data_IF_811476258764
#
_entry.id   IF_811476258764
#
_cell.length_a   1.000
_cell.length_b   1.000
_cell.length_c   1.000
_cell.angle_alpha   90.00
_cell.angle_beta   90.00
_cell.angle_gamma   90.00
#
_symmetry.space_group_name_H-M   'P 1'
#
loop_
_entity.id
_entity.type
_entity.pdbx_description
1 polymer ?
#
# COMPACT_ATOMS: atom_id res chain seq x y z
N UNK A 1 -3.14 12.87 15.13
CA UNK A 1 -3.04 13.14 13.02
C UNK A 1 -3.61 11.72 13.36
N UNK A 2 -4.89 11.49 11.75
CA UNK A 2 -5.00 10.28 12.14
C UNK A 2 -4.22 9.75 10.68
N UNK A 3 -3.76 8.10 10.54
CA UNK A 3 -3.35 7.69 9.86
C UNK A 3 -4.12 6.49 9.12
N UNK A 4 -4.04 6.90 7.43
CA UNK A 4 -4.58 5.86 6.80
C UNK A 4 -3.75 4.50 6.37
N UNK A 5 -4.33 3.59 6.35
CA UNK A 5 -3.41 2.00 6.14
C UNK A 5 -4.12 1.42 4.66
N UNK A 6 -3.50 1.71 3.62
CA UNK A 6 -3.67 1.06 2.45
C UNK A 6 -3.07 -0.46 2.71
N UNK A 7 -3.75 -1.80 1.91
CA UNK A 7 -3.02 -3.30 2.19
C UNK A 7 -3.33 -3.41 1.03
N UNK A 8 -2.28 -3.89 0.66
CA UNK A 8 -1.69 -4.42 -1.06
C UNK A 8 -1.31 -5.66 -0.92
N UNK A 9 -2.64 -6.93 -1.41
CA UNK A 9 -1.84 -8.19 -1.58
C UNK A 9 -1.70 -8.29 -3.37
N UNK A 10 -1.19 -9.42 -3.61
CA UNK A 10 -0.67 -9.61 -4.67
C UNK A 10 -1.88 -9.87 -5.49
N UNK A 11 -1.64 -9.00 -6.95
CA UNK A 11 -3.03 -8.86 -7.73
C UNK A 11 -3.84 -7.79 -7.61
N UNK A 12 -3.19 -6.56 -6.67
CA UNK A 12 -3.65 -5.63 -6.60
C UNK A 12 -4.49 -4.98 -7.79
N UNK A 13 -4.91 -4.00 -8.31
CA UNK A 13 -5.31 -3.21 -9.51
C UNK A 13 -4.03 -1.64 -9.29
N UNK A 14 -2.85 -1.58 -10.27
CA UNK A 14 -2.14 -0.96 -10.07
C UNK A 14 -2.58 0.28 -10.24
N UNK A 15 -3.31 0.87 -11.42
CA UNK A 15 -3.49 2.31 -11.19
C UNK A 15 -4.67 2.85 -10.42
N UNK A 16 -5.97 1.34 -9.38
CA UNK A 16 -6.37 2.13 -8.42
C UNK A 16 -5.82 2.26 -6.98
N UNK A 17 -5.06 1.13 -6.70
CA UNK A 17 -4.01 1.31 -5.51
C UNK A 17 -3.13 2.88 -5.53
N UNK A 18 -2.15 2.39 -6.56
CA UNK A 18 -1.19 3.88 -6.29
C UNK A 18 -1.57 5.16 -6.73
N UNK A 19 -2.96 5.24 -7.69
CA UNK A 19 -3.11 6.53 -7.76
C UNK A 19 -3.87 7.32 -6.92
N UNK A 20 -4.72 6.22 -6.10
CA UNK A 20 -5.23 6.49 -4.76
C UNK A 20 -4.16 6.93 -3.39
N UNK A 21 -2.98 6.22 -3.85
CA UNK A 21 -2.09 6.72 -2.29
C UNK A 21 -1.90 7.81 -2.87
N UNK A 22 -1.22 8.05 -4.32
CA UNK A 22 -0.67 9.36 -5.06
C UNK A 22 -1.88 10.39 -4.14
N UNK A 23 -3.03 10.28 -4.39
CA UNK A 23 -3.72 11.55 -4.63
C UNK A 23 -4.21 12.08 -2.86
N UNK A 24 -4.19 10.86 -2.13
CA UNK A 24 -4.30 11.15 -0.36
C UNK A 24 -2.89 11.91 0.07
N UNK A 25 -1.59 11.26 -0.55
CA UNK A 25 -0.70 11.75 0.01
C UNK A 25 -0.61 13.52 -0.64
N UNK A 26 -0.77 13.58 -1.77
CA UNK A 26 -0.54 14.84 -2.48
C UNK A 26 -1.96 15.97 -1.39
N UNK A 27 -2.66 15.69 -0.97
CA UNK A 27 -3.91 15.82 0.26
C UNK A 27 -3.25 16.12 1.61
N UNK A 28 -2.35 15.55 1.69
CA UNK A 28 -1.48 16.00 3.09
C UNK A 28 -1.89 14.56 4.17
N UNK A 29 -2.48 13.87 3.59
CA UNK A 29 -3.01 12.36 4.80
C UNK A 29 -1.47 11.75 4.87
N UNK A 30 -1.65 11.64 5.81
CA UNK A 30 -0.38 10.54 6.37
C UNK A 30 -1.13 8.95 6.01
N UNK A 31 -0.40 8.61 4.92
CA UNK A 31 -0.70 6.94 4.45
C UNK A 31 0.58 6.34 4.50
N UNK A 32 0.02 5.16 4.83
CA UNK A 32 0.81 3.81 5.32
C UNK A 32 0.10 3.18 4.60
N UNK A 33 1.55 1.97 3.23
CA UNK A 33 1.02 1.25 2.54
C UNK A 33 1.58 -0.46 2.97
N UNK A 34 0.81 -1.43 3.57
CA UNK A 34 1.12 -2.33 4.33
C UNK A 34 0.79 -3.93 3.22
N UNK A 35 1.90 -4.48 2.94
CA UNK A 35 1.94 -5.64 2.31
C UNK A 35 1.14 -6.74 3.30
N UNK A 36 0.36 -7.55 3.06
CA UNK A 36 0.00 -8.84 3.53
C UNK A 36 1.03 -9.71 2.82
N UNK A 37 1.79 -9.82 2.31
CA UNK A 37 2.50 -10.92 1.98
C UNK A 37 3.88 -11.16 2.82
N UNK A 38 4.31 -12.04 2.89
CA UNK A 38 5.54 -12.33 4.17
C UNK A 38 6.65 -11.21 3.93
N UNK A 39 6.85 -11.09 2.54
CA UNK A 39 7.81 -9.76 2.01
C UNK A 39 6.89 -8.67 1.88
N UNK A 40 7.84 -7.10 2.14
CA UNK A 40 7.25 -6.12 1.51
C UNK A 40 6.88 -5.55 0.13
N UNK A 41 7.42 -6.24 -0.91
CA UNK A 41 6.59 -6.45 -2.44
C UNK A 41 5.32 -7.35 -2.07
N UNK A 42 4.91 -6.43 -2.95
CA UNK A 42 3.11 -6.47 -3.63
C UNK A 42 3.32 -6.52 -4.90
N UNK A 43 3.06 -7.60 -6.05
CA UNK A 43 2.84 -7.65 -7.50
C UNK A 43 1.52 -7.19 -7.41
N UNK A 44 1.07 -6.00 -8.25
CA UNK A 44 0.13 -6.06 -8.59
C UNK A 44 -0.98 -6.96 -9.97
N UNK A 45 -1.74 -6.74 -10.67
CA UNK A 45 -1.78 -7.65 -11.33
C UNK A 45 -1.67 -7.26 -13.12
N UNK A 46 -1.30 -6.30 -13.06
CA UNK A 46 -0.02 -6.27 -14.66
C UNK A 46 1.44 -6.48 -14.27
N UNK A 47 1.69 -6.85 -13.32
CA UNK A 47 3.38 -7.38 -13.05
C UNK A 47 3.93 -5.98 -12.72
N UNK A 48 3.47 -5.18 -12.11
CA UNK A 48 3.93 -4.38 -11.61
C UNK A 48 4.55 -4.11 -10.01
N UNK A 49 5.70 -4.46 -9.73
CA UNK A 49 5.80 -5.12 -8.26
C UNK A 49 6.06 -3.52 -7.17
N UNK A 50 5.57 -3.35 -6.53
CA UNK A 50 5.79 -1.99 -5.24
C UNK A 50 5.94 -2.29 -3.93
N UNK A 51 6.93 -1.86 -3.61
CA UNK A 51 7.69 -2.06 -2.07
C UNK A 51 6.91 -0.91 -1.28
N UNK A 52 6.10 -2.28 -0.18
CA UNK A 52 4.86 -1.35 0.97
C UNK A 52 5.96 -0.91 1.93
N UNK A 53 5.46 -0.05 2.52
CA UNK A 53 5.97 1.04 3.77
C UNK A 53 6.54 -0.20 5.04
N UNK A 54 5.47 -1.37 5.16
CA UNK A 54 5.45 -2.23 6.24
C UNK A 54 4.91 -3.61 6.01
N UNK A 55 4.72 -4.30 6.78
CA UNK A 55 4.82 -5.43 6.46
C UNK A 55 3.01 -4.95 7.71
N UNK A 56 2.57 -6.58 7.34
CA UNK A 56 0.84 -6.72 8.24
C UNK A 56 1.13 -6.84 9.36
N UNK A 57 2.46 -7.56 9.56
CA UNK A 57 2.66 -8.25 10.78
C UNK A 57 3.67 -7.06 11.93
N UNK A 58 3.74 -6.55 10.81
CA UNK A 58 4.34 -5.07 11.64
C UNK A 58 3.13 -3.70 11.99
N UNK A 59 2.12 -4.14 11.98
CA UNK A 59 0.94 -2.81 11.94
C UNK A 59 0.02 -3.34 13.06
N UNK A 60 0.37 -2.25 14.31
CA UNK A 60 -0.21 -2.51 15.29
C UNK A 60 -1.87 -2.14 15.32
N UNK A 61 -2.56 -2.25 14.42
CA UNK A 61 -4.51 -2.04 14.79
C UNK A 61 -4.82 -2.16 15.91
#
# INVERSE_FOLDING_TARGET
MNTSFVFLANGFEEVEALTTIDIMRRAGMEVVTVSINDTLEAEGAHGVTVKADALISEVNM
#
